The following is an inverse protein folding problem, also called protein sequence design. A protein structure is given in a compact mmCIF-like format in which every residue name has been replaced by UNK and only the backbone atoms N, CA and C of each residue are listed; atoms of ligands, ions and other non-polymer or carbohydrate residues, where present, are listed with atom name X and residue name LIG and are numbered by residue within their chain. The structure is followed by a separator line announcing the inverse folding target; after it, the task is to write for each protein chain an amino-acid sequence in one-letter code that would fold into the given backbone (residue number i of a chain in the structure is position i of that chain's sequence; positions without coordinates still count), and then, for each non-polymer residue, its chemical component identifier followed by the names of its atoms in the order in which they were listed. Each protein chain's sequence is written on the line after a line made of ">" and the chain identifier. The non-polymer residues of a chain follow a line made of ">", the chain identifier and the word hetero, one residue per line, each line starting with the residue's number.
data_IF_582707921927
#
_entry.id   IF_582707921927
#
_cell.length_a   1.000
_cell.length_b   1.000
_cell.length_c   1.000
_cell.angle_alpha   90.00
_cell.angle_beta   90.00
_cell.angle_gamma   90.00
#
_symmetry.space_group_name_H-M   'P 1'
#
loop_
_entity.id
_entity.type
_entity.pdbx_description
1 polymer ?
#
# COMPACT_ATOMS: atom_id res chain seq x y z
N UNK A 1 11.69 -1.72 2.78
CA UNK A 1 10.82 -2.19 2.22
C UNK A 1 9.76 -2.62 3.50
N UNK A 2 8.41 -2.44 3.35
CA UNK A 2 7.26 -2.28 4.22
C UNK A 2 6.39 -3.88 3.68
N UNK A 3 6.49 -4.50 4.27
CA UNK A 3 5.42 -5.67 3.81
C UNK A 3 3.95 -6.05 4.75
N UNK A 4 3.09 -5.71 3.73
CA UNK A 4 1.74 -5.74 4.48
C UNK A 4 0.62 -6.97 4.48
N UNK A 5 -0.03 -7.63 5.61
CA UNK A 5 -1.13 -7.77 5.37
C UNK A 5 -2.16 -7.29 5.35
N UNK A 6 -2.81 -7.52 3.71
CA UNK A 6 -3.81 -7.38 3.78
C UNK A 6 -4.77 -8.13 2.58
N UNK A 7 -6.15 -7.76 2.84
CA UNK A 7 -7.19 -8.42 1.62
C UNK A 7 -7.07 -7.82 0.52
N UNK A 8 -7.25 -9.22 -0.40
CA UNK A 8 -7.24 -8.43 -1.61
C UNK A 8 -8.17 -8.27 -2.40
N UNK A 9 -8.42 -7.89 -3.72
CA UNK A 9 -10.07 -7.41 -4.36
C UNK A 9 -10.86 -8.77 -4.23
N UNK A 10 -10.51 -9.82 -3.94
CA UNK A 10 -11.19 -11.09 -3.94
C UNK A 10 -11.66 -11.37 -2.47
N UNK A 11 -11.16 -10.65 -1.73
CA UNK A 11 -11.58 -11.42 -0.35
C UNK A 11 -10.19 -12.32 0.70
N UNK A 12 -9.18 -12.56 0.02
CA UNK A 12 -8.40 -13.16 0.17
C UNK A 12 -7.26 -12.57 1.27
N UNK A 13 -6.95 -12.81 2.39
CA UNK A 13 -5.85 -12.65 3.07
C UNK A 13 -4.33 -12.79 1.78
N UNK A 14 -3.35 -11.82 1.62
CA UNK A 14 -2.14 -12.16 1.07
C UNK A 14 -1.23 -11.04 1.93
N UNK A 15 -0.11 -11.26 1.17
CA UNK A 15 1.18 -10.45 1.52
C UNK A 15 1.15 -8.95 0.20
N UNK A 16 1.37 -8.12 0.82
CA UNK A 16 2.05 -6.76 0.03
C UNK A 16 2.93 -5.92 0.06
N UNK A 17 3.50 -5.80 -0.88
CA UNK A 17 5.05 -4.92 -0.66
C UNK A 17 4.44 -3.55 -1.28
N UNK A 18 4.70 -2.81 -0.65
CA UNK A 18 4.77 -1.28 0.15
C UNK A 18 5.78 -0.68 -0.59
N UNK A 19 5.09 0.84 -1.50
CA UNK A 19 6.45 1.22 -2.35
C UNK A 19 6.10 2.83 -1.28
N UNK A 20 7.06 3.53 -0.93
CA UNK A 20 6.90 5.43 -0.73
C UNK A 20 6.80 5.80 -1.66
N UNK A 21 7.36 5.95 -3.27
CA UNK A 21 8.09 6.76 -3.54
C UNK A 21 7.28 6.35 -5.61
N UNK A 22 6.63 5.90 -5.28
CA UNK A 22 5.91 5.39 -7.20
C UNK A 22 4.95 6.21 -7.76
N UNK A 23 4.74 6.40 -8.74
CA UNK A 23 3.55 7.22 -9.58
C UNK A 23 2.64 5.94 -9.56
N UNK A 24 1.47 6.42 -9.51
CA UNK A 24 0.42 5.29 -9.66
C UNK A 24 0.02 5.20 -10.60
N UNK A 25 -0.61 4.11 -11.37
CA UNK A 25 -1.04 3.73 -13.03
C UNK A 25 -2.32 3.76 -12.61
N UNK A 26 -3.27 3.43 -13.62
CA UNK A 26 -4.63 2.99 -13.70
C UNK A 26 -4.21 1.40 -13.50
N UNK A 27 -5.21 0.55 -12.95
CA UNK A 27 -4.71 -0.60 -12.34
C UNK A 27 -3.72 -1.09 -11.36
N UNK A 28 -3.05 0.16 -11.01
CA UNK A 28 -2.24 -0.05 -10.08
C UNK A 28 -2.87 -0.83 -8.65
N UNK A 29 -2.84 -1.29 -7.48
CA UNK A 29 -2.72 -1.73 -6.34
C UNK A 29 -2.23 -0.44 -5.15
N UNK A 30 -3.13 -0.12 -4.55
CA UNK A 30 -3.23 0.79 -3.36
C UNK A 30 -3.59 0.47 -2.18
N UNK A 31 -3.16 0.72 -1.10
CA UNK A 31 -3.22 0.88 0.31
C UNK A 31 -3.91 2.19 0.98
N UNK A 32 -4.94 2.22 1.54
CA UNK A 32 -5.06 4.04 2.39
C UNK A 32 -4.13 3.61 3.81
N UNK A 33 -3.91 5.10 3.78
CA UNK A 33 -3.37 5.32 4.88
C UNK A 33 -4.19 6.47 5.74
N UNK A 34 -4.08 6.24 7.11
CA UNK A 34 -4.77 7.50 7.96
C UNK A 34 -3.18 8.19 8.17
N UNK A 35 -3.78 9.74 7.58
CA UNK A 35 -3.08 10.75 7.99
C UNK A 35 -3.07 11.07 9.53
N UNK A 36 -2.11 10.64 9.89
CA UNK A 36 -2.75 11.02 11.42
C UNK A 36 -1.63 12.60 12.09
N UNK A 37 -1.14 13.46 10.88
CA UNK A 37 -0.49 14.68 11.10
C UNK A 37 -1.56 15.71 10.89
N UNK A 38 -2.78 15.45 10.39
CA UNK A 38 -4.11 16.09 10.49
C UNK A 38 -5.27 15.24 10.54
N UNK A 39 -6.08 15.67 11.70
CA UNK A 39 -7.09 15.11 12.17
C UNK A 39 -8.26 15.67 11.47
N UNK A 40 -8.36 14.85 10.85
CA UNK A 40 -9.51 14.99 9.54
C UNK A 40 -10.43 16.50 9.83
N UNK A 41 -10.60 17.20 9.82
CA UNK A 41 -11.24 18.15 9.43
C UNK A 41 -12.86 18.09 8.55
N UNK A 42 -13.76 17.82 9.57
CA UNK A 42 -14.88 17.23 10.03
C UNK A 42 -16.02 16.64 8.21
N UNK A 43 -15.00 17.13 7.72
CA UNK A 43 -15.54 17.52 6.10
C UNK A 43 -14.95 15.86 5.01
N UNK A 44 -13.53 15.53 5.92
CA UNK A 44 -13.23 14.72 4.85
C UNK A 44 -13.49 13.03 5.62
N UNK A 45 -14.18 12.90 7.05
CA UNK A 45 -14.35 11.99 7.79
C UNK A 45 -15.22 10.70 6.97
N UNK A 46 -16.22 11.39 5.94
CA UNK A 46 -16.97 10.63 4.77
C UNK A 46 -16.24 10.18 3.47
N UNK A 47 -14.45 10.62 3.35
CA UNK A 47 -13.75 9.58 2.51
C UNK A 47 -13.93 8.29 3.14
N UNK A 48 -13.16 8.33 4.56
CA UNK A 48 -12.81 7.02 5.02
C UNK A 48 -14.29 5.83 5.35
N UNK A 49 -15.21 6.62 5.27
CA UNK A 49 -16.52 5.45 6.21
C UNK A 49 -16.47 4.61 5.49
N UNK A 50 -16.30 4.47 4.06
CA UNK A 50 -16.03 2.67 3.30
C UNK A 50 -14.90 2.31 2.91
N UNK A 51 -13.98 2.63 3.35
CA UNK A 51 -12.33 2.05 2.67
C UNK A 51 -11.84 1.83 4.30
N UNK A 52 -11.72 0.65 4.19
CA UNK A 52 -10.51 -0.36 4.78
C UNK A 52 -9.63 -0.06 5.13
N UNK A 53 -8.56 0.21 5.81
CA UNK A 53 -7.15 0.00 6.05
C UNK A 53 -6.46 -1.13 5.97
N UNK A 54 -7.07 -2.34 6.14
CA UNK A 54 -7.02 -3.41 5.57
C UNK A 54 -6.49 -4.64 4.65
N UNK A 55 -7.33 -3.54 3.78
CA UNK A 55 -6.92 -4.08 2.34
C UNK A 55 -6.80 -3.22 1.33
N UNK A 56 -6.64 -3.98 -0.11
CA UNK A 56 -6.20 -2.96 -1.02
C UNK A 56 -7.22 -2.71 -1.99
N UNK A 57 -6.86 -1.52 -2.76
CA UNK A 57 -8.25 -1.09 -3.58
C UNK A 57 -7.25 -0.94 -5.42
N UNK A 58 -8.10 -0.92 -6.20
CA UNK A 58 -7.44 -0.55 -7.79
C UNK A 58 -8.05 0.47 -7.88
N UNK A 59 -6.91 1.23 -8.44
CA UNK A 59 -6.74 2.76 -9.31
C UNK A 59 -7.91 2.33 -10.60
N UNK A 60 -8.80 3.22 -10.74
CA UNK A 60 -9.64 3.34 -11.95
C UNK A 60 -9.31 4.11 -13.00
N UNK A 61 -8.86 5.44 -11.59
CA UNK A 61 -7.88 6.84 -12.92
C UNK A 61 -7.11 7.00 -12.53
N UNK A 62 -6.70 8.03 -12.71
CA UNK A 62 -4.81 8.69 -12.35
C UNK A 62 -5.78 9.97 -13.15
N UNK A 63 -5.71 11.12 -11.81
CA UNK A 63 -6.09 12.58 -11.93
C UNK A 63 -4.87 13.18 -12.57
N UNK A 64 -3.54 13.25 -11.29
CA UNK A 64 -2.63 13.54 -11.91
C UNK A 64 -1.64 12.44 -10.99
N UNK A 65 -0.19 12.84 -10.77
CA UNK A 65 0.86 12.68 -10.37
C UNK A 65 0.77 12.39 -8.67
N UNK A 66 -0.14 12.74 -7.80
CA UNK A 66 -0.09 13.05 -6.65
C UNK A 66 -1.75 12.69 -5.91
N UNK A 67 -2.65 12.19 -6.85
CA UNK A 67 -3.78 12.09 -7.06
C UNK A 67 -4.83 11.05 -8.21
N UNK A 68 -4.91 9.76 -6.91
CA UNK A 68 -6.13 8.73 -7.88
C UNK A 68 -7.48 9.10 -7.63
N UNK A 69 -8.49 7.81 -8.40
CA UNK A 69 -9.62 7.71 -8.04
C UNK A 69 -9.52 6.36 -7.97
N UNK A 70 -10.23 5.62 -6.90
CA UNK A 70 -10.71 4.46 -6.97
C UNK A 70 -12.27 4.08 -6.27
N UNK A 71 -12.73 2.75 -6.76
CA UNK A 71 -14.14 2.35 -5.66
C UNK A 71 -13.78 2.27 -4.38
N UNK A 72 -14.58 2.57 -3.37
CA UNK A 72 -14.62 2.10 -2.12
C UNK A 72 -15.76 1.11 -1.87
N UNK A 73 -15.92 0.53 -0.70
CA UNK A 73 -16.02 -0.82 -0.34
C UNK A 73 -17.76 -0.63 -0.69
N UNK A 74 -18.24 0.51 -1.20
CA UNK A 74 -19.61 0.68 -1.57
C UNK A 74 -20.15 0.89 -3.35
N UNK A 75 -19.42 0.73 -3.85
CA UNK A 75 -18.77 1.39 -5.87
C UNK A 75 -18.72 2.54 -5.87
N UNK A 76 -18.62 3.37 -4.72
CA UNK A 76 -18.60 4.92 -4.59
C UNK A 76 -17.27 5.35 -4.83
N UNK A 77 -17.33 6.40 -6.14
CA UNK A 77 -15.97 7.17 -5.79
C UNK A 77 -15.39 7.81 -5.42
N UNK A 78 -13.87 7.74 -4.94
CA UNK A 78 -13.46 8.40 -4.28
C UNK A 78 -11.91 8.77 -4.52
N UNK A 79 -11.83 10.17 -4.25
CA UNK A 79 -10.45 10.26 -4.39
C UNK A 79 -9.64 10.92 -3.87
N UNK A 80 -7.74 9.75 -3.45
CA UNK A 80 -7.30 9.93 -3.14
C UNK A 80 -5.97 10.94 -3.49
N UNK A 81 -5.81 11.91 -2.39
CA UNK A 81 -3.88 12.52 -2.35
C UNK A 81 -3.23 11.85 -2.09
N UNK A 82 -2.00 12.14 -2.11
CA UNK A 82 -0.37 10.87 -2.12
C UNK A 82 -0.36 10.91 -0.90
N UNK A 83 -0.56 11.43 0.37
CA UNK A 83 -0.65 11.22 1.59
C UNK A 83 -1.51 10.24 2.11
N UNK A 84 -2.64 10.25 1.37
CA UNK A 84 -3.87 9.14 1.67
C UNK A 84 -3.74 7.65 1.42
N UNK A 85 -2.67 7.79 0.20
CA UNK A 85 -2.64 6.17 -0.14
C UNK A 85 -1.29 5.64 -0.33
N UNK A 86 -0.79 4.49 -0.28
CA UNK A 86 0.30 3.91 -0.88
C UNK A 86 0.43 2.41 -2.07
N UNK A 87 1.11 2.90 -3.23
CA UNK A 87 0.90 2.15 -3.73
C UNK A 87 1.85 0.60 -3.39
N UNK A 88 0.88 -0.49 -3.33
CA UNK A 88 1.40 -1.42 -3.31
C UNK A 88 1.31 -2.67 -4.58
N UNK A 89 2.31 -3.88 -4.16
CA UNK A 89 2.13 -5.00 -5.27
C UNK A 89 1.62 -6.12 -4.52
N UNK A 90 1.08 -7.34 -5.29
CA UNK A 90 1.23 -8.52 -3.95
C UNK A 90 2.42 -9.59 -4.53
N UNK A 91 3.03 -10.23 -3.51
CA UNK A 91 4.19 -10.81 -3.62
C UNK A 91 4.07 -12.17 -3.16
N UNK A 92 4.72 -13.10 -3.35
CA UNK A 92 4.40 -14.51 -3.26
C UNK A 92 5.68 -14.69 -1.80
N UNK A 93 5.09 -16.13 -1.33
CA UNK A 93 6.13 -16.44 -0.40
C UNK A 93 7.35 -16.52 -0.53
N UNK A 94 7.69 -16.99 -2.55
CA UNK A 94 8.58 -17.54 -2.24
C UNK A 94 9.76 -16.06 -2.53
N UNK A 95 8.82 -15.23 -3.09
CA UNK A 95 9.63 -13.63 -2.86
C UNK A 95 10.14 -13.18 -1.48
N UNK A 96 9.05 -13.14 -0.71
CA UNK A 96 9.53 -13.10 0.64
C UNK A 96 10.62 -13.74 1.30
N UNK A 97 10.35 -15.29 1.21
CA UNK A 97 11.78 -16.05 1.39
C UNK A 97 13.19 -15.46 0.59
N UNK A 98 12.70 -15.17 -0.55
CA UNK A 98 13.83 -15.25 -1.09
C UNK A 98 15.01 -14.12 -0.32
N UNK A 99 14.03 -12.70 -0.20
CA UNK A 99 14.34 -11.16 0.37
C UNK A 99 14.62 -11.67 1.52
N UNK A 100 14.32 -12.24 2.35
CA UNK A 100 14.54 -12.72 3.64
C UNK A 100 15.90 -13.36 3.82
N UNK A 101 16.39 -14.74 2.93
CA UNK A 101 17.24 -15.14 3.02
C UNK A 101 18.73 -14.27 2.19
N UNK A 102 18.39 -13.10 1.68
CA UNK A 102 19.07 -12.16 1.25
C UNK A 102 19.71 -11.45 2.11
N UNK A 103 18.81 -10.73 3.26
CA UNK A 103 19.07 -10.45 4.38
C UNK A 103 19.97 -10.72 5.40
N UNK A 104 19.65 -12.22 5.39
CA UNK A 104 20.18 -13.12 6.54
C UNK A 104 21.74 -13.06 6.06
N UNK A 105 22.37 -13.40 4.57
CA UNK A 105 23.61 -13.13 3.65
C UNK A 105 24.37 -11.79 4.32
N UNK A 106 23.95 -10.74 3.70
CA UNK A 106 24.15 -9.68 3.70
C UNK A 106 24.71 -9.06 5.67
N UNK A 107 23.51 -9.52 6.34
CA UNK A 107 24.19 -9.57 7.87
C UNK A 107 25.43 -10.51 7.79
N UNK A 108 25.45 -11.70 7.37
CA UNK A 108 26.33 -12.46 7.68
C UNK A 108 28.02 -12.05 7.19
N UNK A 109 27.35 -11.15 6.20
CA UNK A 109 28.97 -10.41 5.55
C UNK A 109 29.41 -9.40 6.59
N UNK A 110 28.37 -8.45 6.77
CA UNK A 110 28.84 -7.23 7.73
C UNK A 110 29.77 -7.58 9.13
N UNK A 111 28.97 -8.71 9.64
CA UNK A 111 29.43 -8.85 11.05
C UNK A 111 30.98 -10.02 10.50
N UNK A 112 31.52 -9.98 9.34
CA UNK A 112 32.69 -10.64 9.28
C UNK A 112 33.71 -9.53 9.11
N UNK A 113 33.02 -8.15 8.26
CA UNK A 113 33.67 -7.16 8.30
C UNK A 113 34.25 -6.24 9.28
N UNK A 114 33.49 -6.70 10.37
CA UNK A 114 33.61 -5.78 12.01
C UNK A 114 34.30 -6.17 12.67
N UNK A 115 35.23 -7.65 12.43
CA UNK A 115 36.67 -8.19 13.34
C UNK A 115 37.47 -7.94 12.97
#
# INVERSE_FOLDING_TARGET
>A
MEIHNLENLNGDTRNFRGFKLIKPEVGSLIRVIRDQSNPVSVNKAYVYNNLSMDRVYEVFMVFNEFEVFIKDDKDITVRLTKSLYQVVEEISDKEIKSFTDLISVLKSFDNVIKK
#
